data_IF_994003274224
#
_entry.id   IF_994003274224
#
_cell.length_a   1.000
_cell.length_b   1.000
_cell.length_c   1.000
_cell.angle_alpha   90.00
_cell.angle_beta   90.00
_cell.angle_gamma   90.00
#
_symmetry.space_group_name_H-M   'P 1'
#
loop_
_entity.id
_entity.type
_entity.pdbx_description
1 polymer ?
#
# COMPACT_ATOMS: atom_id res chain seq x y z
N UNK A 1 -13.61 14.79 19.60
CA UNK A 1 -14.12 15.36 18.82
C UNK A 1 -12.92 16.24 17.41
N UNK A 2 -12.31 15.89 16.60
CA UNK A 2 -11.70 16.45 15.24
C UNK A 2 -12.26 16.87 14.10
N UNK A 3 -12.46 18.28 14.05
CA UNK A 3 -13.23 18.53 12.89
C UNK A 3 -12.73 17.98 11.55
N UNK A 4 -13.18 17.03 10.46
CA UNK A 4 -12.61 16.98 9.22
C UNK A 4 -11.97 17.99 8.56
N UNK A 5 -12.59 19.67 8.82
CA UNK A 5 -11.83 20.43 8.18
C UNK A 5 -11.63 21.83 9.75
N UNK A 6 -10.11 22.04 10.54
CA UNK A 6 -10.14 22.33 10.65
C UNK A 6 -9.88 23.89 10.40
N UNK A 7 -10.21 24.88 10.68
CA UNK A 7 -10.25 26.08 10.29
C UNK A 7 -9.00 26.95 11.97
N UNK A 8 -8.10 27.39 11.49
CA UNK A 8 -7.74 28.24 12.22
C UNK A 8 -7.91 29.46 12.37
N UNK A 9 -7.87 30.35 13.33
CA UNK A 9 -8.28 32.03 13.14
C UNK A 9 -7.35 32.63 13.90
N UNK A 10 -6.32 33.63 13.32
CA UNK A 10 -5.30 34.25 13.94
C UNK A 10 -5.50 35.96 13.67
N UNK A 11 -6.26 36.20 15.16
CA UNK A 11 -6.22 38.17 15.29
C UNK A 11 -4.75 38.62 16.11
N UNK A 12 -4.21 39.15 15.09
CA UNK A 12 -3.08 40.29 15.81
C UNK A 12 -3.28 41.53 14.99
N UNK A 13 -3.24 42.71 16.00
CA UNK A 13 -2.73 44.05 15.33
C UNK A 13 -1.86 44.27 15.06
N UNK A 14 -1.53 43.49 13.70
CA UNK A 14 -0.80 43.62 12.59
C UNK A 14 0.12 45.11 12.15
N UNK A 15 -0.37 45.95 12.40
CA UNK A 15 -0.31 47.08 12.57
C UNK A 15 0.75 47.85 13.23
N UNK A 16 0.69 47.06 14.50
CA UNK A 16 1.35 47.78 15.85
C UNK A 16 3.21 47.10 15.69
N UNK A 17 3.30 46.54 15.17
CA UNK A 17 4.96 45.96 15.06
C UNK A 17 5.76 46.38 13.66
N UNK A 18 6.88 46.73 13.80
CA UNK A 18 7.88 47.45 13.31
C UNK A 18 8.05 46.40 11.58
N UNK A 19 8.35 47.76 10.73
CA UNK A 19 8.54 46.72 8.96
C UNK A 19 9.83 46.23 9.24
N UNK A 20 10.70 45.30 9.95
CA UNK A 20 11.89 44.65 10.04
C UNK A 20 11.44 42.97 10.15
N UNK A 21 10.61 43.21 11.29
CA UNK A 21 10.51 41.94 12.28
C UNK A 21 9.41 40.67 11.78
N UNK A 22 9.95 39.38 10.89
CA UNK A 22 8.85 38.08 10.87
C UNK A 22 7.94 37.93 12.11
N UNK A 23 6.80 38.55 11.76
CA UNK A 23 5.68 38.09 12.50
C UNK A 23 5.23 36.77 12.49
N UNK A 24 5.17 35.72 13.93
CA UNK A 24 4.28 34.69 13.99
C UNK A 24 3.68 34.53 14.60
N UNK A 25 2.68 33.65 14.50
CA UNK A 25 1.51 33.44 15.01
C UNK A 25 1.89 32.55 16.37
N UNK A 26 0.85 32.43 17.31
CA UNK A 26 0.92 31.33 18.28
C UNK A 26 1.05 29.90 17.40
N UNK A 27 1.63 28.84 18.16
CA UNK A 27 1.14 27.27 17.48
C UNK A 27 0.23 26.86 17.49
N UNK A 28 -0.44 26.14 16.36
CA UNK A 28 -1.34 25.24 16.61
C UNK A 28 -1.62 23.83 16.01
N UNK A 29 -2.38 23.21 16.72
CA UNK A 29 -2.26 21.96 16.33
C UNK A 29 -2.90 21.09 14.77
N UNK A 30 -3.05 20.89 14.09
CA UNK A 30 -3.72 20.87 13.01
C UNK A 30 -3.54 19.31 11.94
N UNK A 31 -4.32 18.31 11.48
CA UNK A 31 -3.95 16.96 11.44
C UNK A 31 -2.96 16.53 12.05
N UNK A 32 -2.87 16.55 13.10
CA UNK A 32 -1.43 15.60 13.87
C UNK A 32 -0.16 16.55 13.56
N UNK A 33 -0.38 17.74 13.38
CA UNK A 33 0.91 18.57 12.99
C UNK A 33 0.83 19.67 13.92
N UNK A 34 2.20 20.34 14.05
CA UNK A 34 2.23 21.77 15.05
C UNK A 34 2.32 22.92 13.43
N UNK A 35 1.64 23.86 13.61
CA UNK A 35 1.94 24.66 12.54
C UNK A 35 2.07 26.51 13.16
N UNK A 36 2.54 27.08 12.44
CA UNK A 36 2.85 28.41 12.65
C UNK A 36 2.09 29.40 11.26
N UNK A 37 1.50 29.99 11.67
CA UNK A 37 1.75 31.35 10.33
C UNK A 37 2.73 32.19 10.67
N UNK A 38 3.10 32.49 9.68
CA UNK A 38 4.57 34.02 9.39
C UNK A 38 4.18 34.58 8.39
N UNK A 39 4.57 35.99 8.92
CA UNK A 39 4.23 36.85 7.88
C UNK A 39 5.54 37.97 8.10
N UNK A 40 6.04 38.57 6.47
CA UNK A 40 6.75 39.30 6.00
C UNK A 40 6.49 40.55 5.12
N UNK A 41 5.47 41.43 6.16
CA UNK A 41 4.60 42.94 5.11
C UNK A 41 4.26 42.23 3.76
N UNK A 42 4.86 41.47 3.22
CA UNK A 42 4.44 41.51 1.94
C UNK A 42 3.54 39.79 1.66
N UNK A 43 3.93 39.00 2.45
CA UNK A 43 3.38 37.91 2.35
C UNK A 43 3.12 36.70 3.38
N UNK A 44 2.23 35.93 3.54
CA UNK A 44 1.35 35.29 4.96
C UNK A 44 2.13 33.75 4.07
N UNK A 45 2.75 33.05 5.31
CA UNK A 45 3.21 31.47 5.20
C UNK A 45 2.48 30.70 6.05
N UNK A 46 2.33 29.73 5.56
CA UNK A 46 2.46 28.56 6.95
C UNK A 46 3.05 27.65 7.36
N UNK A 47 3.76 27.57 8.44
CA UNK A 47 5.32 27.00 8.73
C UNK A 47 4.98 25.86 9.61
N UNK A 48 5.43 24.24 9.43
CA UNK A 48 5.48 23.40 10.37
C UNK A 48 6.62 23.55 11.29
N UNK A 49 6.33 23.59 12.88
CA UNK A 49 7.18 24.12 13.66
C UNK A 49 8.45 22.85 14.13
N UNK A 50 7.26 21.64 14.05
CA UNK A 50 8.46 20.72 14.40
C UNK A 50 8.38 19.19 13.40
N UNK A 51 9.56 19.55 12.68
CA UNK A 51 9.68 19.16 11.26
C UNK A 51 9.87 17.43 11.94
N UNK A 52 10.91 17.36 13.15
CA UNK A 52 11.48 16.38 13.63
C UNK A 52 10.37 15.19 14.51
N UNK A 53 9.20 15.86 14.92
CA UNK A 53 7.43 14.56 15.32
C UNK A 53 7.69 13.49 13.55
N UNK A 54 7.95 14.43 12.77
CA UNK A 54 7.61 13.09 11.47
C UNK A 54 9.50 12.36 11.27
N UNK A 55 9.14 10.98 11.23
CA UNK A 55 10.67 9.91 11.66
C UNK A 55 11.07 10.60 10.13
N UNK A 56 12.30 10.85 9.65
CA UNK A 56 13.01 10.55 8.41
C UNK A 56 12.60 10.16 7.16
N UNK A 57 11.99 10.85 6.08
CA UNK A 57 11.44 10.41 5.29
C UNK A 57 10.17 10.65 4.97
N UNK A 58 9.11 11.32 6.37
CA UNK A 58 7.80 11.52 6.41
C UNK A 58 7.44 12.79 5.78
N UNK A 59 6.60 12.51 4.90
CA UNK A 59 5.59 14.10 4.22
C UNK A 59 4.60 13.62 4.86
N UNK A 60 3.76 15.40 5.35
CA UNK A 60 2.25 14.94 4.81
C UNK A 60 2.00 15.85 3.87
N UNK A 61 0.45 15.79 3.25
CA UNK A 61 0.07 16.31 2.33
C UNK A 61 -0.50 17.74 2.99
N UNK A 62 -0.99 18.30 2.71
CA UNK A 62 -1.56 19.45 3.63
C UNK A 62 -2.45 20.45 2.28
N UNK A 63 -3.50 20.59 1.92
CA UNK A 63 -4.85 21.50 1.36
C UNK A 63 -4.97 22.79 2.48
N UNK A 64 -4.36 23.97 2.09
CA UNK A 64 -4.77 25.32 2.70
C UNK A 64 -5.29 26.27 1.96
N UNK A 65 -5.75 27.42 2.69
CA UNK A 65 -6.14 28.56 1.91
C UNK A 65 -6.04 29.34 2.93
N UNK A 66 -5.83 30.65 2.91
CA UNK A 66 -6.29 32.06 3.98
C UNK A 66 -7.58 33.12 2.99
N UNK A 67 -8.07 33.17 4.43
CA UNK A 67 -8.94 33.95 4.24
C UNK A 67 -8.60 35.54 5.38
N UNK A 68 -8.88 36.58 4.63
CA UNK A 68 -8.58 37.36 4.89
C UNK A 68 -10.34 38.51 5.39
N UNK A 69 -9.94 38.95 6.95
CA UNK A 69 -10.96 39.10 7.37
C UNK A 69 -11.18 40.66 7.69
N UNK A 70 -11.77 41.67 7.84
CA UNK A 70 -12.36 42.47 8.41
C UNK A 70 -12.76 42.88 10.04
N UNK A 71 -12.37 44.24 10.15
CA UNK A 71 -13.09 44.10 11.72
C UNK A 71 -14.26 44.08 11.97
N UNK A 72 -15.12 43.60 11.26
CA UNK A 72 -16.57 43.06 11.28
C UNK A 72 -16.50 41.57 11.28
N UNK A 73 -15.49 40.84 11.05
CA UNK A 73 -15.34 39.49 10.64
C UNK A 73 -15.98 39.12 9.32
N UNK A 74 -15.86 40.22 8.86
CA UNK A 74 -16.78 40.09 6.87
C UNK A 74 -15.86 39.63 6.28
N UNK A 75 -15.77 38.47 5.98
CA UNK A 75 -14.39 38.46 4.18
C UNK A 75 -14.06 38.97 3.29
N UNK A 76 -13.28 39.62 3.05
CA UNK A 76 -12.64 40.57 2.09
C UNK A 76 -12.13 40.03 1.21
N UNK A 77 -11.19 39.09 0.80
CA UNK A 77 -10.42 38.11 0.35
C UNK A 77 -10.04 36.93 0.46
N UNK A 78 -9.90 36.19 -0.51
CA UNK A 78 -9.54 34.36 0.15
C UNK A 78 -8.37 34.35 -1.05
N UNK A 79 -7.59 33.36 -0.28
CA UNK A 79 -6.64 32.66 -1.59
C UNK A 79 -7.05 31.48 -2.13
N UNK A 80 -6.37 31.46 -2.81
CA UNK A 80 -7.01 30.01 -4.13
C UNK A 80 -6.44 28.70 -3.10
N UNK A 81 -6.99 27.57 -2.75
CA UNK A 81 -6.37 26.08 -2.36
C UNK A 81 -4.70 26.19 -2.62
N UNK A 82 -3.66 26.34 -1.87
CA UNK A 82 -3.22 25.64 -2.14
C UNK A 82 -2.85 24.15 -1.32
N UNK A 83 -2.19 23.35 -2.75
CA UNK A 83 -2.12 21.72 -2.21
C UNK A 83 -0.49 21.81 -2.38
N UNK A 84 -0.19 20.84 -1.44
CA UNK A 84 1.63 20.29 -1.60
C UNK A 84 1.23 18.71 -1.43
N UNK A 85 2.06 18.61 -2.81
CA UNK A 85 2.01 17.22 -3.34
C UNK A 85 3.51 16.97 -3.58
N UNK A 86 4.09 15.90 -3.13
CA UNK A 86 5.84 15.63 -3.65
C UNK A 86 5.82 15.58 -4.88
N UNK A 87 7.07 16.04 -5.56
CA UNK A 87 7.83 16.51 -6.73
C UNK A 87 8.33 14.70 -7.19
N UNK A 88 8.24 14.17 -8.17
CA UNK A 88 9.40 13.31 -8.52
C UNK A 88 10.75 13.85 -8.48
N UNK A 89 11.18 14.79 -8.86
CA UNK A 89 12.26 15.37 -8.68
C UNK A 89 12.61 15.88 -7.36
N UNK A 90 11.89 16.06 -6.38
CA UNK A 90 12.40 16.56 -5.03
C UNK A 90 12.87 14.75 -4.31
N UNK A 91 11.93 14.30 -4.62
CA UNK A 91 12.02 12.71 -4.03
C UNK A 91 13.33 12.05 -4.37
N UNK A 92 13.33 12.09 -5.87
CA UNK A 92 14.74 11.80 -6.31
C UNK A 92 16.27 11.97 -5.34
N UNK A 93 16.21 13.96 -5.58
CA UNK A 93 17.14 14.51 -4.61
C UNK A 93 17.28 14.42 -2.96
N UNK A 94 16.42 13.61 -2.72
CA UNK A 94 16.26 13.19 -1.41
C UNK A 94 16.45 12.03 -1.00
N UNK A 95 16.20 10.71 -1.95
CA UNK A 95 16.10 9.43 -2.26
C UNK A 95 17.46 9.24 -3.36
N UNK A 96 18.37 9.23 -3.76
CA UNK A 96 18.88 9.54 -4.73
C UNK A 96 19.39 7.82 -4.97
N UNK A 97 19.15 7.12 -4.23
CA UNK A 97 19.32 5.85 -4.51
C UNK A 97 18.19 5.18 -5.14
N UNK A 98 16.98 5.40 -4.49
CA UNK A 98 15.28 4.76 -4.33
C UNK A 98 15.48 4.08 -6.08
N UNK A 99 16.27 4.12 -7.18
CA UNK A 99 16.07 3.58 -8.26
C UNK A 99 17.13 2.90 -8.48
N UNK A 100 18.15 2.72 -7.83
CA UNK A 100 19.17 2.30 -8.34
C UNK A 100 19.34 0.98 -9.12
N UNK A 101 18.42 -0.15 -8.81
CA UNK A 101 18.54 -1.30 -9.15
C UNK A 101 17.30 -1.16 -10.47
N UNK A 102 16.54 0.00 -10.57
CA UNK A 102 15.35 0.15 -11.46
C UNK A 102 15.98 0.08 -12.93
N UNK A 103 16.32 -0.72 -13.96
CA UNK A 103 17.32 -0.87 -15.20
C UNK A 103 16.17 -1.00 -16.45
N UNK A 104 14.33 -1.13 -16.42
CA UNK A 104 13.98 -0.64 -17.36
C UNK A 104 14.53 0.00 -18.42
N UNK A 105 14.50 -0.19 -19.92
CA UNK A 105 15.01 0.33 -21.38
C UNK A 105 13.76 1.11 -21.93
N UNK A 106 12.60 0.58 -21.56
CA UNK A 106 11.47 1.37 -22.28
C UNK A 106 10.93 2.50 -21.27
N UNK A 107 10.38 3.63 -22.13
CA UNK A 107 9.57 5.00 -21.66
C UNK A 107 8.75 4.87 -20.90
N UNK A 108 7.70 4.20 -21.26
CA UNK A 108 6.24 3.72 -20.89
C UNK A 108 6.36 3.20 -19.73
N UNK A 109 7.17 1.95 -19.54
CA UNK A 109 7.44 1.36 -18.24
C UNK A 109 7.60 2.04 -17.09
N UNK A 110 8.57 2.60 -17.62
CA UNK A 110 9.72 3.80 -16.96
C UNK A 110 8.65 4.79 -16.24
N UNK A 111 7.58 5.15 -17.21
CA UNK A 111 6.58 6.50 -16.48
C UNK A 111 5.55 5.57 -15.78
N UNK A 112 4.93 4.40 -15.95
CA UNK A 112 4.17 3.54 -15.24
C UNK A 112 4.49 3.34 -14.22
N UNK A 113 6.06 2.85 -13.47
CA UNK A 113 6.15 3.00 -12.42
C UNK A 113 6.64 3.93 -11.47
N UNK A 114 6.80 4.60 -12.38
CA UNK A 114 7.52 6.43 -11.80
C UNK A 114 5.51 7.04 -10.95
N UNK A 115 4.70 6.31 -11.78
CA UNK A 115 3.75 7.09 -11.29
C UNK A 115 3.31 6.05 -10.61
N UNK A 116 3.32 4.76 -10.17
CA UNK A 116 3.02 3.79 -8.96
C UNK A 116 3.70 4.32 -8.01
N UNK A 117 4.70 4.67 -7.99
CA UNK A 117 5.82 4.87 -7.03
C UNK A 117 5.12 6.45 -6.20
N UNK A 118 4.95 7.56 -7.07
CA UNK A 118 4.11 9.00 -7.06
C UNK A 118 3.02 8.25 -6.36
N UNK A 119 2.12 7.73 -6.88
CA UNK A 119 0.86 7.33 -5.96
C UNK A 119 0.74 7.10 -4.61
N UNK A 120 1.50 5.65 -4.47
CA UNK A 120 1.87 5.35 -3.35
C UNK A 120 2.45 6.38 -2.35
N UNK A 121 3.61 6.82 -2.58
CA UNK A 121 3.77 8.09 -1.68
C UNK A 121 3.03 8.95 -1.34
N UNK A 122 1.98 9.39 -2.14
CA UNK A 122 0.79 10.56 -1.96
C UNK A 122 -0.16 10.01 -0.95
N UNK A 123 -0.49 8.12 -1.44
CA UNK A 123 -1.15 7.87 -0.53
C UNK A 123 -0.76 7.74 0.91
N UNK A 124 0.60 7.30 1.45
CA UNK A 124 1.32 6.94 2.58
C UNK A 124 1.73 8.43 2.97
N UNK A 125 1.55 9.67 2.72
CA UNK A 125 1.43 10.90 3.17
C UNK A 125 0.04 11.64 3.75
N UNK A 126 -0.90 10.83 3.39
CA UNK A 126 -2.55 11.08 3.90
C UNK A 126 -2.63 10.67 5.35
N UNK A 127 -3.03 11.68 6.48
CA UNK A 127 -3.22 11.63 7.90
C UNK A 127 -3.28 9.79 7.44
N UNK A 128 -2.94 8.81 9.02
CA UNK A 128 -3.91 7.51 9.41
C UNK A 128 -4.69 7.08 9.12
N UNK A 129 -5.73 8.01 9.67
CA UNK A 129 -7.45 7.91 10.00
C UNK A 129 -7.67 7.98 8.43
N UNK A 130 -7.17 8.98 7.70
CA UNK A 130 -7.76 8.91 6.29
C UNK A 130 -7.79 7.71 5.33
N UNK A 131 -6.96 6.63 5.49
CA UNK A 131 -6.98 5.22 4.82
C UNK A 131 -7.64 4.24 5.45
N UNK A 132 -8.59 3.56 4.36
CA UNK A 132 -9.10 2.53 4.23
C UNK A 132 -7.71 1.63 4.84
N UNK A 133 -8.34 0.17 5.21
CA UNK A 133 -7.98 -1.39 5.50
C UNK A 133 -7.41 -1.15 3.93
N UNK A 134 -8.35 -1.64 3.28
CA UNK A 134 -7.97 -1.82 1.69
C UNK A 134 -6.84 -1.09 1.00
N UNK A 135 -6.89 0.49 1.21
CA UNK A 135 -5.77 0.89 0.58
C UNK A 135 -4.70 0.84 0.99
N UNK A 136 -4.34 0.51 2.51
CA UNK A 136 -3.02 -0.34 2.92
C UNK A 136 -2.72 -1.35 2.32
N UNK A 137 -3.60 -2.52 2.23
CA UNK A 137 -3.30 -4.00 1.45
C UNK A 137 -2.83 -3.56 0.37
N UNK A 138 -3.30 -2.79 -0.63
CA UNK A 138 -3.14 -2.09 -2.15
C UNK A 138 -1.68 -1.42 -2.26
N UNK A 139 -1.43 -0.88 -1.10
CA UNK A 139 -0.15 0.26 -1.00
C UNK A 139 0.99 -1.04 -0.70
N UNK A 140 0.81 -2.08 0.17
CA UNK A 140 1.45 -2.91 0.25
C UNK A 140 2.07 -3.60 -0.62
N UNK A 141 1.25 -4.21 -1.73
CA UNK A 141 1.33 -4.97 -2.76
C UNK A 141 2.39 -4.13 -3.74
N UNK A 142 1.43 -2.86 -3.69
CA UNK A 142 2.64 -2.00 -4.87
C UNK A 142 4.10 -1.37 -4.38
N UNK A 143 4.24 -1.68 -2.93
CA UNK A 143 5.19 -1.59 -2.40
C UNK A 143 6.41 -2.90 -2.45
N UNK A 144 6.09 -3.92 -2.67
CA UNK A 144 6.56 -5.30 -3.19
C UNK A 144 6.91 -5.37 -4.53
N UNK A 145 5.93 -5.05 -5.07
CA UNK A 145 6.16 -4.84 -6.81
C UNK A 145 7.42 -4.30 -7.22
N UNK A 146 7.53 -2.91 -6.56
CA UNK A 146 7.88 -2.00 -6.84
C UNK A 146 9.83 -2.97 -5.83
N UNK A 147 9.39 -3.38 -5.13
CA UNK A 147 10.91 -3.38 -4.47
C UNK A 147 11.63 -4.98 -5.54
N UNK A 148 10.88 -6.00 -6.08
CA UNK A 148 11.24 -6.68 -6.95
C UNK A 148 11.68 -5.90 -7.94
N UNK A 149 11.46 -5.34 -8.64
CA UNK A 149 12.05 -4.52 -10.16
C UNK A 149 13.33 -3.49 -9.70
N UNK A 150 13.32 -4.00 -8.51
CA UNK A 150 14.91 -2.89 -8.09
C UNK A 150 14.55 -1.66 -7.07
N UNK A 151 13.94 -1.31 -6.74
CA UNK A 151 13.37 0.33 -6.36
C UNK A 151 14.13 -0.01 -4.67
N UNK A 152 14.86 1.10 -4.22
CA UNK A 152 15.30 0.89 -2.86
C UNK A 152 14.03 1.56 -2.13
N UNK A 153 13.47 1.40 -1.60
CA UNK A 153 12.03 1.84 -0.91
C UNK A 153 11.76 1.57 0.70
N UNK A 154 13.09 1.23 1.62
CA UNK A 154 12.97 0.67 3.02
C UNK A 154 12.04 1.72 3.74
N UNK A 155 12.36 3.14 3.43
CA UNK A 155 11.84 4.04 4.23
C UNK A 155 10.25 4.02 3.88
N UNK A 156 9.62 3.81 3.19
CA UNK A 156 8.40 3.33 2.68
C UNK A 156 7.43 2.73 3.40
N UNK A 157 8.31 1.48 3.19
CA UNK A 157 8.16 0.16 3.82
C UNK A 157 7.87 0.20 5.96
N UNK A 158 8.94 0.90 6.31
CA UNK A 158 8.70 1.48 7.67
C UNK A 158 7.97 2.42 7.65
N UNK A 159 7.36 3.41 7.21
CA UNK A 159 6.33 4.34 6.71
C UNK A 159 5.02 3.41 6.65
N UNK A 160 4.97 2.50 5.95
CA UNK A 160 3.54 2.00 6.12
C UNK A 160 3.59 1.20 7.59
N UNK A 161 4.00 0.44 7.77
CA UNK A 161 4.52 -0.33 8.91
C UNK A 161 3.67 0.39 10.22
N UNK A 162 4.42 1.53 10.63
CA UNK A 162 4.62 2.36 11.37
C UNK A 162 2.47 3.52 11.22
N UNK A 163 2.05 3.17 9.80
CA UNK A 163 1.17 3.89 9.96
C UNK A 163 -0.17 2.77 10.00
N UNK A 164 0.34 1.58 10.41
CA UNK A 164 -0.60 0.07 11.08
C UNK A 164 -0.14 0.27 12.26
N UNK A 165 0.63 0.97 12.87
CA UNK A 165 0.79 0.92 14.45
C UNK A 165 0.48 2.09 15.14
N UNK A 166 0.37 3.44 14.03
CA UNK A 166 -0.43 4.50 14.88
C UNK A 166 -1.56 4.39 14.94
N UNK A 167 -2.09 3.29 14.28
CA UNK A 167 -4.22 3.38 14.33
C UNK A 167 -4.08 2.00 15.68
N UNK A 168 -3.27 1.41 15.94
CA UNK A 168 -2.86 0.64 16.97
C UNK A 168 -2.72 1.61 18.80
N UNK A 169 -2.83 2.80 18.27
CA UNK A 169 -2.07 3.17 19.38
C UNK A 169 -3.28 4.38 19.70
N UNK A 170 -4.32 5.16 19.15
CA UNK A 170 -5.95 5.83 19.46
C UNK A 170 -6.78 4.97 19.51
N UNK A 171 -6.37 3.67 19.96
CA UNK A 171 -7.72 2.31 20.25
C UNK A 171 -7.43 1.95 21.72
N UNK A 172 -7.11 2.85 22.38
CA UNK A 172 -6.98 2.22 24.36
C UNK A 172 -8.20 1.53 24.37
N UNK A 173 -9.25 0.89 23.59
CA UNK A 173 -10.03 0.27 23.64
C UNK A 173 -10.24 -1.46 23.59
N UNK A 174 -8.89 -1.42 22.70
CA UNK A 174 -8.49 -3.29 22.90
C UNK A 174 -9.78 -3.89 21.76
N UNK A 175 -10.59 -3.33 21.54
CA UNK A 175 -11.27 -3.99 20.70
C UNK A 175 -11.02 -4.78 19.09
N UNK A 176 -10.21 -3.26 18.49
CA UNK A 176 -10.10 -3.78 17.34
C UNK A 176 -8.94 -4.66 17.17
N UNK A 177 -7.91 -4.73 18.15
CA UNK A 177 -7.00 -5.87 18.32
C UNK A 177 -7.29 -6.95 18.60
N UNK A 178 -8.57 -7.01 19.22
CA UNK A 178 -8.92 -8.34 19.88
C UNK A 178 -9.61 -8.61 18.67
N UNK A 179 -10.38 -8.23 18.29
CA UNK A 179 -10.56 -8.61 16.31
C UNK A 179 -10.06 -9.18 15.41
N UNK A 180 -8.92 -8.29 15.71
CA UNK A 180 -7.66 -8.38 14.83
C UNK A 180 -7.18 -10.31 15.24
N UNK A 181 -6.90 -10.00 16.47
CA UNK A 181 -6.45 -11.75 17.13
C UNK A 181 -7.54 -12.90 16.92
N UNK A 182 -8.54 -12.64 17.11
CA UNK A 182 -9.35 -13.57 16.86
C UNK A 182 -9.70 -13.50 15.09
N UNK A 183 -9.32 -13.30 14.11
CA UNK A 183 -9.66 -13.29 13.17
C UNK A 183 -8.11 -13.89 12.35
N UNK A 184 -6.48 -13.41 13.00
CA UNK A 184 -6.03 -14.04 12.66
C UNK A 184 -5.71 -15.45 12.69
N UNK A 185 -6.33 -15.83 14.28
CA UNK A 185 -6.79 -17.36 15.15
C UNK A 185 -7.50 -18.14 13.69
N UNK A 186 -8.98 -17.46 13.33
CA UNK A 186 -9.50 -18.00 12.39
C UNK A 186 -9.07 -18.57 11.01
N UNK A 187 -8.01 -17.44 11.07
CA UNK A 187 -7.35 -17.79 9.24
C UNK A 187 -6.37 -18.91 9.80
N UNK A 188 -5.89 -18.76 10.78
CA UNK A 188 -4.74 -20.08 10.71
C UNK A 188 -5.30 -21.24 11.37
N UNK A 189 -6.60 -21.28 12.12
CA UNK A 189 -7.57 -23.04 11.69
C UNK A 189 -8.01 -22.87 10.27
N UNK A 190 -8.56 -22.11 9.59
CA UNK A 190 -8.59 -22.37 8.28
C UNK A 190 -7.77 -22.67 7.27
N UNK A 191 -6.25 -22.24 7.16
CA UNK A 191 -5.04 -22.90 6.82
C UNK A 191 -4.58 -23.95 7.26
N UNK A 192 -4.99 -24.27 8.65
CA UNK A 192 -4.90 -26.04 8.87
C UNK A 192 -5.38 -26.78 8.91
N UNK A 193 -6.80 -26.56 8.36
CA UNK A 193 -8.06 -27.19 7.50
C UNK A 193 -7.79 -27.35 5.91
N UNK A 194 -7.28 -26.21 5.13
CA UNK A 194 -6.89 -26.41 3.83
C UNK A 194 -5.85 -27.55 3.50
N UNK A 195 -4.30 -27.59 4.72
CA UNK A 195 -3.68 -28.30 4.57
C UNK A 195 -4.41 -29.66 4.60
N UNK A 196 -4.69 -29.68 5.76
CA UNK A 196 -5.16 -31.28 5.99
C UNK A 196 -6.22 -31.92 4.67
N UNK A 197 -6.93 -31.38 3.75
CA UNK A 197 -7.63 -31.29 2.74
C UNK A 197 -7.18 -31.90 1.76
N UNK A 198 -5.94 -30.86 1.27
CA UNK A 198 -5.01 -30.64 0.35
C UNK A 198 -4.20 -32.14 0.32
N UNK A 199 -3.45 -32.89 1.71
CA UNK A 199 -2.80 -33.95 1.76
C UNK A 199 -3.67 -35.26 1.91
N UNK A 200 -4.84 -34.70 2.55
CA UNK A 200 -6.19 -36.65 2.23
C UNK A 200 -6.51 -36.51 0.69
N UNK A 201 -6.44 -35.30 0.01
CA UNK A 201 -6.17 -35.23 -1.91
C UNK A 201 -5.37 -36.10 -1.99
N UNK A 202 -4.20 -35.57 -1.90
CA UNK A 202 -2.55 -36.38 -2.15
C UNK A 202 -2.99 -37.54 -2.23
N UNK A 203 -3.58 -38.32 -0.83
CA UNK A 203 -3.16 -39.90 -1.06
C UNK A 203 -4.34 -40.29 -1.60
N UNK A 204 -5.51 -39.48 -1.95
CA UNK A 204 -6.45 -40.41 -2.63
C UNK A 204 -5.91 -40.88 -4.26
N UNK A 205 -5.39 -39.34 -5.26
CA UNK A 205 -4.62 -39.17 -6.17
C UNK A 205 -3.80 -40.78 -6.30
N UNK A 206 -3.01 -40.69 -5.10
CA UNK A 206 -1.85 -41.81 -5.27
C UNK A 206 -2.11 -43.32 -5.22
N UNK A 207 -3.22 -43.21 -4.85
CA UNK A 207 -3.88 -44.89 -4.54
C UNK A 207 -5.19 -44.92 -6.50
N UNK A 208 -5.31 -43.76 -6.87
CA UNK A 208 -5.68 -44.08 -7.74
C UNK A 208 -4.74 -44.33 -9.14
N UNK A 209 -3.28 -43.66 -8.92
CA UNK A 209 -2.50 -43.63 -9.90
C UNK A 209 -2.07 -45.36 -9.54
N UNK A 210 -1.78 -45.77 -8.51
CA UNK A 210 -1.41 -47.37 -8.73
C UNK A 210 -2.14 -48.21 -9.05
N UNK A 211 -3.84 -47.97 -8.70
CA UNK A 211 -4.70 -48.76 -9.43
C UNK A 211 -5.01 -48.65 -11.14
N UNK A 212 -4.49 -47.27 -11.80
CA UNK A 212 -4.34 -47.23 -13.22
C UNK A 212 -3.71 -48.13 -13.52
N UNK A 213 -2.08 -48.16 -13.05
CA UNK A 213 -0.93 -48.67 -13.57
C UNK A 213 -1.06 -50.40 -13.58
N UNK A 214 -2.27 -50.75 -12.64
CA UNK A 214 -2.49 -52.30 -12.27
C UNK A 214 -3.41 -52.42 -13.70
N UNK A 215 -4.45 -51.21 -14.28
CA UNK A 215 -5.06 -51.25 -15.00
C UNK A 215 -4.66 -51.69 -16.89
N UNK A 216 -3.65 -50.58 -16.69
CA UNK A 216 -2.39 -50.68 -17.82
C UNK A 216 -1.90 -51.66 -17.88
N UNK A 217 -1.26 -52.53 -17.24
CA UNK A 217 -0.77 -53.48 -17.59
C UNK A 217 -1.99 -55.00 -17.63
N UNK A 218 -2.83 -54.81 -17.08
CA UNK A 218 -3.65 -55.77 -17.64
C UNK A 218 -4.43 -55.63 -18.96
N UNK A 219 -4.66 -54.39 -19.58
CA UNK A 219 -4.91 -54.03 -20.77
C UNK A 219 -4.01 -54.48 -21.74
N UNK A 220 -2.49 -54.26 -21.41
CA UNK A 220 -1.41 -54.61 -22.15
C UNK A 220 -1.54 -56.58 -21.84
N UNK A 221 -1.53 -56.99 -21.19
CA UNK A 221 -1.35 -58.74 -21.50
C UNK A 221 -2.89 -58.78 -22.21
N UNK A 222 -4.33 -58.34 -21.58
CA UNK A 222 -5.14 -58.97 -22.89
C UNK A 222 -4.86 -58.37 -24.40
N UNK A 223 -4.40 -57.27 -24.26
CA UNK A 223 -3.73 -56.59 -26.00
C UNK A 223 -3.16 -58.40 -26.72
N UNK A 224 -1.52 -58.69 -26.10
CA UNK A 224 -1.23 -59.70 -26.48
C UNK A 224 -1.78 -60.84 -26.30
N UNK A 225 -2.72 -61.03 -25.53
CA UNK A 225 -3.79 -62.28 -25.79
C UNK A 225 -4.43 -62.56 -27.05
N UNK A 226 -5.49 -61.03 -27.27
CA UNK A 226 -5.59 -61.09 -28.29
C UNK A 226 -4.56 -61.16 -29.40
N UNK A 227 -3.91 -60.57 -29.81
CA UNK A 227 -3.24 -60.42 -31.09
C UNK A 227 -2.36 -62.16 -31.02
N UNK A 228 -2.12 -62.86 -30.03
CA UNK A 228 -2.13 -63.97 -29.93
C UNK A 228 -2.78 -65.30 -30.81
N UNK A 229 -4.23 -64.97 -30.25
CA UNK A 229 -5.51 -65.55 -30.60
C UNK A 229 -5.18 -65.09 -32.17
N UNK A 230 -5.83 -64.62 -32.65
CA UNK A 230 -5.85 -63.37 -34.27
C UNK A 230 -4.76 -64.26 -34.86
N UNK A 231 -3.80 -64.41 -34.77
CA UNK A 231 -2.21 -65.20 -35.32
C UNK A 231 -2.64 -66.43 -35.34
N UNK A 232 -3.46 -66.89 -34.69
CA UNK A 232 -3.84 -68.20 -34.91
C UNK A 232 -5.24 -68.17 -35.72
N UNK A 233 -6.09 -67.44 -35.61
CA UNK A 233 -7.47 -68.02 -36.86
C UNK A 233 -6.55 -67.83 -37.82
N UNK A 234 -5.67 -66.58 -38.31
CA UNK A 234 -5.02 -66.70 -39.38
C UNK A 234 -4.75 -67.98 -39.83
N UNK A 235 -3.49 -68.56 -39.54
CA UNK A 235 -3.05 -69.46 -39.80
C UNK A 235 -4.01 -70.79 -40.20
N UNK A 236 -4.99 -71.01 -39.68
CA UNK A 236 -6.23 -71.95 -39.62
C UNK A 236 -6.77 -71.65 -41.32
N UNK A 237 -7.27 -70.48 -41.29
CA UNK A 237 -7.89 -70.36 -42.34
C UNK A 237 -6.90 -70.43 -43.80
N UNK A 238 -5.62 -70.42 -44.25
CA UNK A 238 -5.00 -71.09 -44.52
C UNK A 238 -4.68 -72.81 -45.07
N UNK A 239 -5.46 -73.02 -44.37
CA UNK A 239 -5.60 -74.76 -44.51
C UNK A 239 -6.83 -75.53 -45.34
N UNK A 240 -7.80 -74.40 -45.03
CA UNK A 240 -9.45 -74.80 -46.09
C UNK A 240 -9.30 -74.33 -47.12
N UNK A 241 -8.51 -74.62 -48.28
CA UNK A 241 -8.46 -74.10 -49.68
C UNK A 241 -7.89 -75.27 -50.31
#
# INVERSE_FOLDING_TARGET
>A
MWSQNPSFRFEEEFWKKKKADRIFSKIFVAGGCEWKLAHDHLSVYLHATKPKSLRIGWKRNVSFYFTVLNHRKIERCRSESMKFYPSMKKIFAEHPDIALGFKPKNQVVKRAYMNVLLGLINTLNKPSESHSEAELLISHGELSELEEVGFKIDWLKSKLENNFLERKKDDADGSRVQQLEERVKNLEDVSLEKKKADEAYGFRVQQFEESVKKLEMMVSVLKAKLDQEKAKSDSDDFLLL
#
